data_IF_865188615356
#
_entry.id   IF_865188615356
#
_cell.length_a   1.000
_cell.length_b   1.000
_cell.length_c   1.000
_cell.angle_alpha   90.00
_cell.angle_beta   90.00
_cell.angle_gamma   90.00
#
_symmetry.space_group_name_H-M   'P 1'
#
loop_
_entity.id
_entity.type
_entity.pdbx_description
1 polymer ?
#
# COMPACT_ATOMS: atom_id res chain seq x y z
N UNK A 1 17.96 -17.51 -9.78
CA UNK A 1 16.54 -17.75 -8.70
C UNK A 1 15.14 -16.86 -8.84
N UNK A 2 14.02 -17.91 -9.22
CA UNK A 2 13.40 -16.98 -10.02
C UNK A 2 12.33 -15.91 -9.61
N UNK A 3 11.80 -15.02 -10.31
CA UNK A 3 10.87 -14.40 -9.84
C UNK A 3 9.81 -15.24 -9.42
N UNK A 4 8.89 -15.27 -8.55
CA UNK A 4 7.81 -15.79 -8.48
C UNK A 4 7.12 -16.37 -9.55
N UNK A 5 6.63 -17.85 -9.87
CA UNK A 5 5.84 -17.99 -10.90
C UNK A 5 4.20 -17.81 -11.10
N UNK A 6 3.92 -16.98 -9.76
CA UNK A 6 2.65 -16.61 -9.60
C UNK A 6 3.03 -15.13 -10.00
N UNK A 7 3.70 -14.22 -9.57
CA UNK A 7 3.46 -13.33 -10.14
C UNK A 7 3.34 -12.78 -12.00
N UNK A 8 4.08 -13.92 -12.58
CA UNK A 8 4.32 -14.04 -14.06
C UNK A 8 3.05 -14.28 -14.69
N UNK A 9 2.03 -14.68 -13.78
CA UNK A 9 1.00 -15.34 -14.34
C UNK A 9 -0.67 -14.49 -14.41
N UNK A 10 -0.35 -13.03 -14.05
CA UNK A 10 -1.84 -12.04 -13.57
C UNK A 10 -2.49 -11.12 -14.65
N UNK A 11 -1.66 -11.20 -15.73
CA UNK A 11 -1.63 -9.94 -16.68
C UNK A 11 -2.30 -10.48 -18.00
N UNK A 12 -4.03 -10.10 -17.89
CA UNK A 12 -4.64 -10.25 -19.09
C UNK A 12 -3.90 -9.30 -20.29
N UNK A 13 -2.84 -9.65 -20.76
CA UNK A 13 -2.50 -9.04 -22.02
C UNK A 13 -2.23 -7.64 -21.94
N UNK A 14 -2.24 -6.76 -20.47
CA UNK A 14 -2.43 -5.33 -20.42
C UNK A 14 -1.79 -4.80 -19.09
N UNK A 15 -1.04 -3.46 -19.06
CA UNK A 15 -0.65 -2.95 -18.18
C UNK A 15 -1.55 -2.54 -17.07
N UNK A 16 -1.42 -2.89 -15.75
CA UNK A 16 -2.94 -2.86 -14.45
C UNK A 16 -2.07 -1.73 -13.60
N UNK A 17 -3.30 -0.75 -13.19
CA UNK A 17 -2.32 0.48 -12.10
C UNK A 17 -2.79 -0.63 -10.93
N UNK A 18 -2.14 -0.98 -9.87
CA UNK A 18 -2.75 -1.03 -9.00
C UNK A 18 -2.51 -0.25 -7.24
N UNK A 19 -1.30 1.10 -7.68
CA UNK A 19 -1.48 1.77 -6.64
C UNK A 19 -1.80 3.04 -7.42
N UNK A 20 -2.97 3.70 -6.93
CA UNK A 20 -3.13 4.65 -7.18
C UNK A 20 -3.27 6.49 -5.87
N UNK A 21 -3.08 7.23 -6.12
CA UNK A 21 -2.46 8.33 -5.26
C UNK A 21 -1.99 7.73 -3.89
N UNK A 22 -1.42 6.77 -3.89
CA UNK A 22 -0.92 6.33 -2.21
C UNK A 22 -2.00 4.80 -1.81
N UNK A 23 -3.47 4.72 -2.23
CA UNK A 23 -3.79 3.66 -1.94
C UNK A 23 -3.89 2.61 -3.22
N UNK A 24 -4.38 1.40 -2.76
CA UNK A 24 -4.40 0.30 -3.63
C UNK A 24 -5.77 0.75 -4.53
N UNK A 25 -5.78 0.52 -6.05
CA UNK A 25 -7.30 0.17 -6.54
C UNK A 25 -7.75 -1.36 -6.16
N UNK A 26 -8.98 -1.25 -4.99
CA UNK A 26 -9.60 -2.19 -5.05
C UNK A 26 -10.28 -3.35 -5.85
N UNK A 27 -10.19 -2.87 -6.96
CA UNK A 27 -10.86 -3.64 -8.29
C UNK A 27 -10.07 -4.29 -9.12
N UNK A 28 -8.81 -3.62 -9.62
CA UNK A 28 -7.34 -4.26 -9.74
C UNK A 28 -6.78 -4.87 -9.11
N UNK A 29 -6.27 -4.65 -7.46
CA UNK A 29 -5.69 -5.60 -6.49
C UNK A 29 -6.60 -6.84 -6.50
N UNK A 30 -7.90 -7.17 -6.48
CA UNK A 30 -8.38 -8.47 -6.28
C UNK A 30 -8.39 -9.14 -7.64
N UNK A 31 -8.35 -8.82 -8.63
CA UNK A 31 -8.65 -9.02 -9.87
C UNK A 31 -7.36 -9.58 -10.62
N UNK A 32 -5.92 -8.81 -10.05
CA UNK A 32 -4.67 -9.72 -10.20
C UNK A 32 -4.57 -10.55 -8.62
N UNK A 33 -4.16 -11.82 -8.92
CA UNK A 33 -4.21 -12.85 -7.73
C UNK A 33 -3.06 -12.63 -6.83
N UNK A 34 -2.24 -11.13 -6.89
CA UNK A 34 -0.86 -10.93 -6.45
C UNK A 34 -1.47 -10.83 -4.49
N UNK A 35 -0.45 -11.68 -4.15
CA UNK A 35 -0.47 -11.68 -2.16
C UNK A 35 0.49 -10.22 -2.33
N UNK A 36 -0.18 -9.50 -1.35
CA UNK A 36 -0.11 -8.31 -0.41
C UNK A 36 1.34 -8.25 -0.45
N UNK A 37 2.06 -9.28 0.37
CA UNK A 37 3.37 -9.62 0.57
C UNK A 37 4.13 -9.50 -0.10
N UNK A 38 4.00 -10.27 -1.44
CA UNK A 38 4.94 -10.36 -2.99
C UNK A 38 5.12 -8.46 -3.27
N UNK A 39 4.06 -8.37 -3.28
CA UNK A 39 3.72 -6.62 -4.13
C UNK A 39 4.65 -5.64 -3.01
N UNK A 40 4.48 -6.18 -1.89
CA UNK A 40 5.55 -4.87 -0.79
C UNK A 40 6.84 -5.45 -0.77
N UNK A 41 6.82 -6.83 -1.12
CA UNK A 41 8.57 -6.70 -1.68
C UNK A 41 8.68 -6.34 -2.58
N UNK A 42 8.62 -6.25 -3.80
CA UNK A 42 9.28 -5.48 -5.11
C UNK A 42 9.02 -4.08 -5.17
N UNK A 43 8.06 -3.55 -3.80
CA UNK A 43 8.18 -2.31 -3.61
C UNK A 43 9.43 -1.65 -2.80
N UNK A 44 9.77 -2.75 -2.23
CA UNK A 44 10.58 -2.90 -0.63
C UNK A 44 12.44 -2.65 -1.67
N UNK A 45 12.07 -3.68 -2.42
CA UNK A 45 12.82 -3.60 -3.66
C UNK A 45 13.60 -2.47 -4.06
N UNK A 46 12.49 -1.51 -4.56
CA UNK A 46 12.43 -0.06 -4.89
C UNK A 46 12.70 1.07 -3.78
N UNK A 47 13.53 0.32 -2.65
CA UNK A 47 13.46 1.73 -1.41
C UNK A 47 12.28 2.16 -1.13
N UNK A 48 11.41 1.65 -0.88
CA UNK A 48 9.73 2.08 -0.80
C UNK A 48 9.88 2.36 0.39
N UNK A 49 9.38 2.17 1.68
CA UNK A 49 8.91 2.18 2.85
C UNK A 49 7.49 2.21 3.35
N UNK A 50 6.80 3.77 2.31
CA UNK A 50 5.03 3.33 2.64
C UNK A 50 4.50 3.62 1.17
N UNK A 51 3.35 3.44 1.18
CA UNK A 51 2.06 3.72 -0.05
C UNK A 51 2.22 5.31 -0.31
N UNK A 52 2.11 6.33 0.65
CA UNK A 52 2.45 7.99 0.38
C UNK A 52 2.97 8.32 -0.05
N UNK A 53 4.00 7.65 -0.34
CA UNK A 53 5.56 8.47 -1.61
C UNK A 53 5.09 8.11 -2.59
N UNK A 54 4.27 6.79 -3.21
CA UNK A 54 3.91 6.95 -4.41
C UNK A 54 3.11 7.43 -5.20
N UNK A 55 2.78 8.36 -6.07
CA UNK A 55 1.93 8.71 -6.74
C UNK A 55 0.95 7.63 -7.91
N UNK A 56 1.61 6.56 -8.26
CA UNK A 56 1.41 5.54 -9.20
C UNK A 56 2.44 4.54 -9.20
N UNK A 57 2.18 3.10 -9.07
CA UNK A 57 2.45 1.90 -8.91
C UNK A 57 1.61 0.66 -10.37
N UNK A 58 2.44 1.03 -11.31
CA UNK A 58 1.44 -0.52 -12.50
C UNK A 58 2.52 -1.32 -12.51
N UNK A 59 1.47 -3.10 -12.24
CA UNK A 59 2.31 -3.91 -13.01
C UNK A 59 2.09 -4.14 -14.62
N UNK A 60 3.54 -4.10 -14.86
CA UNK A 60 3.39 -4.08 -16.63
C UNK A 60 3.40 -5.56 -16.82
N UNK A 61 3.47 -5.75 -18.29
CA UNK A 61 3.28 -7.13 -18.62
C UNK A 61 4.10 -8.43 -18.57
N UNK A 62 4.84 -7.47 -18.14
CA UNK A 62 6.21 -8.65 -17.97
C UNK A 62 6.32 -9.42 -16.85
N UNK A 63 5.54 -8.60 -15.98
CA UNK A 63 5.52 -9.07 -14.22
C UNK A 63 6.49 -7.98 -13.47
N UNK A 64 7.23 -7.08 -14.20
CA UNK A 64 7.83 -6.06 -13.27
C UNK A 64 6.51 -4.72 -13.10
N UNK A 65 7.35 -3.73 -11.88
CA UNK A 65 6.68 -2.99 -11.57
C UNK A 65 7.18 -1.55 -11.71
N UNK A 66 6.54 -0.93 -12.53
CA UNK A 66 6.73 0.63 -13.07
C UNK A 66 6.31 1.13 -11.64
N UNK A 67 6.95 2.39 -11.19
CA UNK A 67 6.69 3.22 -10.13
C UNK A 67 6.93 5.04 -10.14
N UNK A 68 6.05 5.17 -10.27
CA UNK A 68 5.87 6.85 -10.20
C UNK A 68 5.64 7.59 -8.60
N UNK A 69 6.22 8.40 -8.42
CA UNK A 69 6.30 8.42 -7.17
C UNK A 69 5.78 10.27 -6.93
N UNK A 70 5.54 10.81 -5.51
CA UNK A 70 5.18 12.43 -5.45
C UNK A 70 6.56 12.67 -5.42
N UNK A 71 7.29 14.26 -5.88
CA UNK A 71 7.98 14.94 -5.06
C UNK A 71 7.94 15.39 -3.58
N UNK A 72 8.81 15.42 -3.26
CA UNK A 72 9.39 14.87 -1.54
C UNK A 72 8.17 16.24 -0.49
N UNK A 73 7.91 17.20 -1.66
CA UNK A 73 7.42 18.59 -0.86
C UNK A 73 5.68 18.00 -0.66
N UNK A 74 5.43 16.60 -1.59
CA UNK A 74 3.75 16.31 -1.57
C UNK A 74 3.84 14.96 -1.28
N UNK A 75 4.98 14.56 -1.01
CA UNK A 75 4.57 13.09 0.55
C UNK A 75 3.92 13.49 1.16
N UNK A 76 2.50 12.29 0.77
CA UNK A 76 1.35 12.11 1.89
C UNK A 76 2.13 11.17 2.83
N UNK A 77 1.19 11.16 4.06
CA UNK A 77 1.17 10.11 5.19
C UNK A 77 0.59 8.74 4.28
N UNK A 78 1.61 7.60 4.45
CA UNK A 78 0.47 6.08 3.98
C UNK A 78 0.52 5.04 4.54
N UNK A 79 0.56 3.89 3.87
CA UNK A 79 0.65 2.65 4.90
C UNK A 79 1.77 1.79 4.45
N UNK A 80 2.47 1.92 6.20
CA UNK A 80 3.48 1.52 6.11
C UNK A 80 3.68 -0.03 5.38
N UNK A 81 4.77 -0.03 4.36
CA UNK A 81 5.47 -1.59 3.72
C UNK A 81 6.39 -2.40 4.39
N UNK A 82 7.20 -1.83 5.48
CA UNK A 82 8.13 -2.51 5.95
C UNK A 82 7.81 -3.48 7.04
N UNK A 83 8.06 -4.74 6.89
CA UNK A 83 7.12 -5.54 8.01
C UNK A 83 7.29 -5.08 9.50
N UNK A 84 8.23 -4.46 10.19
CA UNK A 84 8.01 -4.51 11.73
C UNK A 84 6.99 -3.69 11.59
N UNK A 85 6.71 -1.95 11.06
CA UNK A 85 5.68 -1.15 11.30
C UNK A 85 4.63 -1.78 10.79
N UNK A 86 4.65 -2.33 9.70
CA UNK A 86 3.03 -3.01 9.36
C UNK A 86 3.08 -4.39 9.86
N UNK A 87 3.51 -5.36 11.08
CA UNK A 87 3.08 -5.93 11.83
C UNK A 87 2.30 -5.68 13.21
N UNK A 88 2.55 -4.27 13.23
CA UNK A 88 1.43 -3.48 14.42
C UNK A 88 0.37 -2.87 14.33
N UNK A 89 -0.69 -3.89 13.26
CA UNK A 89 -2.01 -3.95 12.96
C UNK A 89 -2.77 -3.94 13.76
N UNK A 90 -3.83 -3.17 13.95
CA UNK A 90 -4.54 -2.60 15.29
C UNK A 90 -6.12 -2.38 14.73
N UNK A 91 -7.26 -3.77 15.26
CA UNK A 91 -8.68 -3.90 14.83
C UNK A 91 -9.66 -2.48 15.47
N UNK A 92 -8.85 -1.46 16.30
CA UNK A 92 -9.41 -0.13 16.89
C UNK A 92 -8.19 0.76 17.16
N UNK A 93 -8.68 1.79 16.96
CA UNK A 93 -7.62 3.09 17.14
C UNK A 93 -7.33 3.68 18.53
N UNK A 94 -6.15 3.30 19.49
CA UNK A 94 -5.86 3.34 20.74
C UNK A 94 -5.91 4.68 21.12
N UNK A 95 -5.68 5.90 20.34
CA UNK A 95 -4.95 7.10 20.58
C UNK A 95 -5.14 7.94 19.27
N UNK A 96 -5.07 9.15 19.68
CA UNK A 96 -4.89 10.04 18.32
C UNK A 96 -3.96 9.71 17.38
N UNK A 97 -3.98 10.15 15.88
CA UNK A 97 -2.89 9.82 15.37
C UNK A 97 -3.64 10.25 13.34
N UNK A 98 -2.48 9.87 12.51
CA UNK A 98 -2.91 9.09 11.04
C UNK A 98 -2.78 7.74 11.22
N UNK A 99 -3.69 7.31 10.46
CA UNK A 99 -3.65 5.69 10.53
C UNK A 99 -4.42 5.26 8.95
N UNK A 100 -3.47 4.29 8.41
CA UNK A 100 -4.06 3.77 7.09
C UNK A 100 -4.71 2.21 7.21
N UNK A 101 -5.35 2.19 6.63
CA UNK A 101 -5.75 0.50 6.28
C UNK A 101 -4.98 -0.10 5.55
N UNK A 102 -4.62 -1.16 6.42
CA UNK A 102 -3.79 -2.37 5.66
C UNK A 102 -4.09 -3.11 4.93
N UNK A 103 -5.17 -3.09 4.17
CA UNK A 103 -5.54 -3.56 2.82
C UNK A 103 -5.58 -2.30 1.53
N UNK A 104 -6.23 -1.77 2.03
CA UNK A 104 -6.36 -0.69 0.44
C UNK A 104 -5.61 0.82 0.49
N UNK A 105 -4.68 0.75 2.02
CA UNK A 105 -3.89 1.95 1.74
C UNK A 105 -4.60 3.25 2.20
N UNK A 106 -5.73 3.37 2.51
CA UNK A 106 -6.62 4.27 2.86
C UNK A 106 -6.57 5.11 3.90
N UNK A 107 -5.44 6.33 4.03
CA UNK A 107 -5.35 6.73 5.00
C UNK A 107 -6.12 8.09 5.77
N UNK A 108 -6.19 8.09 7.27
CA UNK A 108 -7.17 9.21 7.70
C UNK A 108 -7.04 9.68 8.93
N UNK A 109 -6.99 11.38 9.40
CA UNK A 109 -6.56 11.41 10.86
C UNK A 109 -7.46 10.75 11.86
N UNK A 110 -7.45 10.78 12.48
CA UNK A 110 -8.55 10.03 14.01
C UNK A 110 -8.12 11.07 15.39
N UNK A 111 -8.74 11.68 15.50
CA UNK A 111 -8.40 12.71 16.65
C UNK A 111 -9.60 11.83 17.43
N UNK A 112 -9.97 10.76 17.67
CA UNK A 112 -10.70 10.00 19.15
C UNK A 112 -10.56 8.62 19.02
N UNK A 113 -10.10 7.88 19.91
CA UNK A 113 -9.49 6.34 20.05
C UNK A 113 -11.24 6.04 19.36
N UNK A 114 -11.26 4.83 19.08
CA UNK A 114 -12.24 4.48 18.83
C UNK A 114 -11.79 2.63 18.64
N UNK A 115 -13.01 1.53 19.31
CA UNK A 115 -12.61 0.30 19.52
C UNK A 115 -13.09 -0.40 17.99
N UNK A 116 -13.79 0.17 17.68
CA UNK A 116 -13.69 -0.45 15.73
C UNK A 116 -13.53 0.39 15.07
N UNK A 117 -13.03 0.86 13.68
CA UNK A 117 -12.91 1.66 12.70
C UNK A 117 -13.12 0.94 11.51
N UNK A 118 -14.13 1.27 10.30
CA UNK A 118 -14.58 0.30 9.38
C UNK A 118 -13.67 1.65 8.19
N UNK A 119 -12.96 0.90 7.41
CA UNK A 119 -12.54 1.96 6.43
C UNK A 119 -13.54 1.70 5.43
N UNK A 120 -13.80 3.32 5.01
CA UNK A 120 -14.49 4.16 4.31
C UNK A 120 -14.54 3.37 2.49
N UNK A 121 -13.05 2.89 2.51
CA UNK A 121 -12.64 2.58 1.04
C UNK A 121 -13.09 1.03 0.70
N UNK A 122 -12.67 0.23 1.71
CA UNK A 122 -12.72 -1.03 1.39
C UNK A 122 -13.83 -2.30 2.39
N UNK A 123 -13.99 -1.53 3.25
CA UNK A 123 -14.84 -2.15 4.38
C UNK A 123 -14.07 -2.81 5.70
N UNK A 124 -12.89 -3.07 5.76
CA UNK A 124 -11.88 -4.23 6.20
C UNK A 124 -11.96 -2.50 7.29
N UNK A 125 -11.02 -3.45 8.67
CA UNK A 125 -11.36 -2.89 9.90
C UNK A 125 -10.35 -2.86 10.30
N UNK A 126 -8.67 -3.28 9.52
CA UNK A 126 -7.60 -3.62 10.24
C UNK A 126 -6.95 -2.54 9.72
N UNK A 127 -6.11 -1.98 10.97
CA UNK A 127 -5.41 -0.21 10.46
C UNK A 127 -4.03 -0.36 11.01
N UNK A 128 -3.43 0.29 10.78
CA UNK A 128 -1.97 1.04 11.20
C UNK A 128 -1.75 2.44 11.20
N UNK A 129 -0.78 2.63 12.09
CA UNK A 129 -0.33 4.05 12.42
C UNK A 129 0.63 4.14 11.30
N UNK A 130 0.15 5.54 10.29
CA UNK A 130 0.53 6.02 9.09
C UNK A 130 2.45 6.37 9.41
N UNK A 131 3.17 6.45 7.91
CA UNK A 131 4.70 6.31 8.08
C UNK A 131 4.28 7.95 6.85
N UNK A 132 5.45 8.65 7.45
CA UNK A 132 5.17 10.04 6.28
C UNK A 132 6.50 10.32 6.30
N UNK A 133 7.60 9.16 6.20
CA UNK A 133 9.16 9.32 5.53
C UNK A 133 9.25 9.63 4.13
N UNK A 134 10.16 10.80 3.70
CA UNK A 134 10.68 11.16 3.17
C UNK A 134 11.53 9.59 2.47
N UNK A 135 11.67 9.79 0.76
CA UNK A 135 12.54 8.67 0.38
C UNK A 135 13.78 9.35 0.43
N UNK A 136 14.88 8.53 0.90
CA UNK A 136 16.66 8.57 0.64
C UNK A 136 16.60 8.40 -0.80
N UNK A 137 17.13 9.88 -1.63
CA UNK A 137 17.81 9.21 -2.42
C UNK A 137 19.04 9.14 -2.96
#
# INVERSE_FOLDING_TARGET
>A
VGKSERFERMIEGKPVCLIEEGEFSIDNFKKEALAQDEFFAELRVKGISHLGQIKQAIIETSGDISVFFYEDEKVKPGLPILPKPFSEQLKGIPATGIYSCTFCGHTESILVATPSKVCPKCSKQTWVKSDAARRVT
#
